data_IF_846760482947
#
_entry.id   IF_846760482947
#
_cell.length_a   1.000
_cell.length_b   1.000
_cell.length_c   1.000
_cell.angle_alpha   90.00
_cell.angle_beta   90.00
_cell.angle_gamma   90.00
#
_symmetry.space_group_name_H-M   'P 1'
#
loop_
_entity.id
_entity.type
_entity.pdbx_description
1 polymer ?
#
# COMPACT_ATOMS: atom_id res chain seq x y z
N UNK A 1 3.87 14.71 12.95
CA UNK A 1 2.11 14.42 12.94
C UNK A 1 1.89 14.42 11.69
N UNK A 2 0.68 13.22 11.03
CA UNK A 2 0.03 12.77 9.85
C UNK A 2 -0.93 14.00 9.59
N UNK A 3 -0.87 14.74 8.79
CA UNK A 3 -2.63 15.69 8.60
C UNK A 3 -3.36 14.95 7.55
N UNK A 4 -4.34 15.64 7.67
CA UNK A 4 -6.08 14.77 7.31
C UNK A 4 -5.46 15.07 5.71
N UNK A 5 -4.86 15.82 5.09
CA UNK A 5 -4.44 16.00 3.12
C UNK A 5 -3.31 15.07 3.17
N UNK A 6 -2.58 14.64 3.66
CA UNK A 6 -1.25 13.70 4.12
C UNK A 6 -2.14 12.35 4.09
N UNK A 7 -2.95 12.16 5.10
CA UNK A 7 -3.32 10.40 5.47
C UNK A 7 -4.16 10.58 3.77
N UNK A 8 -5.00 11.03 3.39
CA UNK A 8 -5.91 10.82 2.09
C UNK A 8 -4.79 10.96 1.02
N UNK A 9 -4.05 11.87 0.46
CA UNK A 9 -3.11 11.41 -0.18
C UNK A 9 -2.72 9.95 -0.51
N UNK A 10 -1.74 9.83 0.78
CA UNK A 10 -1.49 8.53 0.83
C UNK A 10 -2.59 7.45 0.62
N UNK A 11 -3.76 7.40 0.79
CA UNK A 11 -5.01 6.51 0.83
C UNK A 11 -5.05 6.24 -0.46
N UNK A 12 -5.11 7.81 -1.69
CA UNK A 12 -5.38 7.47 -3.08
C UNK A 12 -3.81 6.43 -3.41
N UNK A 13 -3.07 7.07 -3.36
CA UNK A 13 -1.68 6.12 -3.60
C UNK A 13 -1.94 4.99 -3.71
N UNK A 14 -2.22 4.43 -2.21
CA UNK A 14 -2.39 3.06 -1.52
C UNK A 14 -3.14 2.26 -2.50
N UNK A 15 -4.52 2.95 -2.93
CA UNK A 15 -5.62 2.34 -3.45
C UNK A 15 -5.26 1.88 -5.05
N UNK A 16 -4.15 3.12 -5.57
CA UNK A 16 -4.08 2.79 -6.78
C UNK A 16 -2.92 1.73 -7.08
N UNK A 17 -1.85 1.48 -6.24
CA UNK A 17 -1.05 0.37 -6.49
C UNK A 17 -1.90 -0.74 -6.22
N UNK A 18 -3.00 -0.58 -5.53
CA UNK A 18 -4.22 -1.97 -5.25
C UNK A 18 -4.72 -2.04 -6.58
N UNK A 19 -5.33 -1.13 -7.14
CA UNK A 19 -6.02 -1.07 -7.91
C UNK A 19 -5.08 -1.34 -9.19
N UNK A 20 -4.05 -0.98 -9.43
CA UNK A 20 -2.98 -1.63 -10.44
C UNK A 20 -2.68 -2.93 -10.51
N UNK A 21 -2.53 -3.13 -8.96
CA UNK A 21 -2.09 -5.15 -9.06
C UNK A 21 -3.61 -5.71 -9.90
N UNK A 22 -4.41 -5.54 -9.29
CA UNK A 22 -5.64 -5.77 -9.75
C UNK A 22 -5.74 -6.19 -11.13
N UNK A 23 -5.22 -5.15 -11.78
CA UNK A 23 -5.66 -4.86 -13.38
C UNK A 23 -4.38 -5.37 -13.65
N UNK A 24 -3.14 -5.64 -13.05
CA UNK A 24 -2.23 -7.01 -13.32
C UNK A 24 -2.35 -8.49 -13.57
N UNK A 25 -3.37 -8.61 -12.28
CA UNK A 25 -3.74 -10.21 -11.75
C UNK A 25 -4.79 -10.43 -12.43
N UNK A 26 -6.00 -9.59 -13.01
CA UNK A 26 -7.77 -9.78 -13.16
C UNK A 26 -8.09 -10.73 -12.04
N UNK A 27 -9.35 -10.80 -12.06
CA UNK A 27 -10.23 -11.62 -10.94
C UNK A 27 -11.70 -10.74 -10.74
N UNK A 28 -12.21 -11.61 -9.66
CA UNK A 28 -13.64 -11.14 -9.70
C UNK A 28 -13.52 -9.48 -9.36
N UNK A 29 -14.59 -8.72 -8.82
CA UNK A 29 -14.67 -7.42 -7.67
C UNK A 29 -14.11 -8.00 -6.63
N UNK A 30 -14.44 -9.26 -5.81
CA UNK A 30 -14.18 -9.29 -4.32
C UNK A 30 -12.80 -9.12 -4.24
N UNK A 31 -11.66 -10.16 -5.54
CA UNK A 31 -10.28 -9.51 -5.46
C UNK A 31 -9.97 -8.33 -5.30
N UNK A 32 -10.71 -7.61 -6.06
CA UNK A 32 -10.19 -5.88 -5.78
C UNK A 32 -10.77 -5.02 -4.95
N UNK A 33 -11.51 -5.39 -3.90
CA UNK A 33 -11.50 -5.05 -2.84
C UNK A 33 -10.77 -5.84 -1.59
N UNK A 34 -10.36 -6.82 -1.91
CA UNK A 34 -8.88 -7.34 -1.23
C UNK A 34 -7.87 -6.86 -1.51
N UNK A 35 -7.48 -6.29 -2.52
CA UNK A 35 -6.08 -5.79 -3.18
C UNK A 35 -6.36 -4.51 -2.56
N UNK A 36 -7.24 -3.54 -2.78
CA UNK A 36 -7.19 -2.17 -2.38
C UNK A 36 -7.12 -2.43 -0.62
N UNK A 37 -7.93 -3.03 0.27
CA UNK A 37 -7.58 -3.44 1.21
C UNK A 37 -6.39 -3.81 1.84
N UNK A 38 -5.53 -4.66 1.38
CA UNK A 38 -4.10 -5.30 1.48
C UNK A 38 -3.18 -4.09 0.71
N UNK A 39 -2.99 -3.49 0.08
CA UNK A 39 -2.47 -2.10 -0.24
C UNK A 39 -3.01 -1.28 0.63
N UNK A 40 -3.77 -0.86 1.06
CA UNK A 40 -3.73 0.11 2.03
C UNK A 40 -3.11 -0.08 3.57
N UNK A 41 -3.38 -2.02 4.03
CA UNK A 41 -2.68 -2.58 4.91
C UNK A 41 -0.92 -2.29 4.55
N UNK A 42 -0.90 -2.79 3.60
CA UNK A 42 0.88 -2.50 3.24
C UNK A 42 1.39 -1.18 3.24
N UNK A 43 1.02 -0.13 2.92
CA UNK A 43 1.07 1.05 2.72
C UNK A 43 1.10 1.85 4.33
N UNK A 44 0.16 1.57 5.06
CA UNK A 44 0.35 1.91 6.60
C UNK A 44 1.60 0.83 6.91
N UNK A 45 1.81 0.05 6.97
CA UNK A 45 3.06 -0.64 7.70
C UNK A 45 4.43 -0.33 6.85
N UNK A 46 4.58 -0.03 5.70
CA UNK A 46 5.87 0.46 5.09
C UNK A 46 5.70 1.92 5.99
N UNK A 47 5.08 3.22 5.79
CA UNK A 47 5.05 3.98 7.06
C UNK A 47 5.54 3.92 8.15
N UNK A 48 4.42 2.86 8.77
CA UNK A 48 5.45 3.11 10.33
C UNK A 48 6.59 2.47 10.57
N UNK A 49 7.10 1.39 9.32
CA UNK A 49 8.44 0.96 9.23
C UNK A 49 9.72 1.88 9.07
N UNK A 50 9.13 2.83 8.03
CA UNK A 50 10.26 4.27 7.95
C UNK A 50 9.65 4.89 9.58
N UNK A 51 9.05 5.06 10.11
CA UNK A 51 8.68 5.62 11.81
C UNK A 51 9.72 5.09 12.94
N UNK A 52 9.48 3.83 12.77
CA UNK A 52 10.14 2.68 13.79
C UNK A 52 11.45 2.75 13.66
N UNK A 53 11.93 2.66 12.28
CA UNK A 53 13.36 1.78 11.42
C UNK A 53 13.84 3.14 11.45
N UNK A 54 13.83 4.84 11.09
CA UNK A 54 14.36 5.49 10.81
C UNK A 54 14.76 5.38 8.94
N UNK A 55 13.78 4.56 8.55
CA UNK A 55 14.02 4.46 7.26
C UNK A 55 13.66 5.47 6.22
N UNK A 56 14.31 5.86 5.24
CA UNK A 56 13.32 6.73 4.67
C UNK A 56 13.81 6.25 2.55
N UNK A 57 13.17 5.92 1.84
CA UNK A 57 13.30 5.58 0.64
C UNK A 57 13.08 6.51 -0.53
N UNK A 58 11.73 7.54 -0.50
CA UNK A 58 11.16 8.58 -1.22
C UNK A 58 10.12 9.02 -0.46
N UNK A 59 10.65 10.48 -0.05
CA UNK A 59 9.90 11.28 0.62
C UNK A 59 9.23 12.24 -0.07
N UNK A 60 7.52 12.65 -0.10
CA UNK A 60 6.91 13.53 -0.41
C UNK A 60 6.13 14.08 0.85
N UNK A 61 6.45 15.16 0.81
CA UNK A 61 6.21 15.94 2.26
C UNK A 61 6.18 15.30 3.58
N UNK A 62 5.42 14.30 4.27
CA UNK A 62 5.43 14.05 5.58
C UNK A 62 5.07 12.38 4.88
N UNK A 63 5.34 11.91 3.86
CA UNK A 63 4.42 10.38 3.83
C UNK A 63 6.04 10.13 3.30
N UNK A 64 6.43 8.66 3.72
CA UNK A 64 7.54 7.80 2.68
C UNK A 64 7.03 7.46 1.49
N UNK A 65 6.59 8.07 0.38
CA UNK A 65 5.82 6.83 -0.96
C UNK A 65 6.65 5.90 -1.29
N UNK A 66 8.02 5.99 -1.21
CA UNK A 66 8.79 4.46 -1.16
C UNK A 66 8.41 3.87 -0.69
N UNK A 67 8.60 3.58 0.92
CA UNK A 67 8.33 2.83 1.70
C UNK A 67 6.83 2.19 1.93
N UNK A 68 6.27 3.42 1.64
CA UNK A 68 4.85 3.21 1.73
C UNK A 68 4.17 1.77 0.41
N UNK A 69 4.92 2.58 -0.84
CA UNK A 69 4.59 1.51 -2.02
C UNK A 69 5.34 -0.15 -1.89
N UNK A 70 7.05 0.00 -1.38
CA UNK A 70 7.07 -1.21 -0.95
C UNK A 70 6.23 -2.01 0.11
N UNK A 71 5.92 -1.50 1.40
CA UNK A 71 4.84 -1.96 2.07
C UNK A 71 3.62 -2.60 1.46
N UNK A 72 2.63 -2.19 0.50
CA UNK A 72 1.89 -2.68 -0.13
C UNK A 72 2.23 -3.52 -1.47
N UNK A 73 3.64 -3.78 -2.08
CA UNK A 73 3.62 -4.56 -2.80
C UNK A 73 3.89 -5.89 -1.95
N UNK A 74 4.88 -5.68 -0.88
CA UNK A 74 4.91 -6.79 -0.33
C UNK A 74 3.96 -7.59 0.57
N UNK A 75 2.68 -6.37 0.75
CA UNK A 75 1.30 -7.31 1.96
C UNK A 75 0.68 -7.61 0.51
N UNK A 76 0.28 -7.24 -0.71
CA UNK A 76 0.01 -7.23 -2.13
C UNK A 76 0.34 -8.89 -2.49
N UNK A 77 1.62 -9.11 -2.93
CA UNK A 77 2.38 -10.53 -3.03
C UNK A 77 1.93 -11.74 -2.07
N UNK A 78 2.32 -11.22 -0.98
CA UNK A 78 1.88 -12.37 0.36
C UNK A 78 0.46 -12.84 0.17
N UNK A 79 -0.40 -11.98 0.26
CA UNK A 79 -2.13 -11.94 0.41
C UNK A 79 -2.02 -12.49 -1.04
N UNK A 80 -1.58 -12.43 -2.03
CA UNK A 80 -1.73 -13.12 -3.76
C UNK A 80 -1.42 -14.66 -3.50
N UNK A 81 -0.53 -14.76 -2.97
CA UNK A 81 0.20 -15.95 -2.84
C UNK A 81 -0.78 -17.01 -1.82
N UNK A 82 -1.26 -16.55 -0.66
CA UNK A 82 -2.46 -17.06 0.09
C UNK A 82 -4.04 -17.60 -0.29
N UNK A 83 -4.32 -16.35 -1.31
CA UNK A 83 -5.59 -16.73 -1.72
C UNK A 83 -5.61 -17.43 -3.22
N UNK A 84 -4.49 -17.70 -3.98
CA UNK A 84 -4.46 -18.29 -4.84
C UNK A 84 -4.38 -20.45 -4.43
N UNK A 85 -5.53 -21.10 -5.00
CA UNK A 85 -5.43 -22.29 -5.02
C UNK A 85 -4.44 -23.19 -5.70
#
# INVERSE_FOLDING_TARGET
MITFPAALFGLVIALLVGALFHALRGGSGWRLLLYLGSSVLGFALGQVAGIFFGWVLFKFGMLDIGLGMVGSAVILLAGNWLIRP
#
